data_IF_546876369046
#
_entry.id   IF_546876369046
#
_cell.length_a   1.000
_cell.length_b   1.000
_cell.length_c   1.000
_cell.angle_alpha   90.00
_cell.angle_beta   90.00
_cell.angle_gamma   90.00
#
_symmetry.space_group_name_H-M   'P 1'
#
loop_
_entity.id
_entity.type
_entity.pdbx_description
1 polymer ?
#
# COMPACT_ATOMS: atom_id res chain seq x y z
N UNK A 1 -16.44 13.25 -31.71
CA UNK A 1 -14.96 13.37 -31.81
C UNK A 1 -14.32 12.77 -30.90
N UNK A 2 -13.01 11.96 -31.84
CA UNK A 2 -12.93 11.39 -33.04
C UNK A 2 -12.31 10.73 -33.08
N UNK A 3 -12.30 9.49 -33.89
CA UNK A 3 -12.21 8.00 -34.78
C UNK A 3 -10.26 8.92 -35.12
N UNK A 4 -10.06 9.82 -35.85
CA UNK A 4 -9.18 10.03 -36.33
C UNK A 4 -7.79 10.14 -35.09
N UNK A 5 -7.77 10.86 -33.93
CA UNK A 5 -7.19 11.05 -32.83
C UNK A 5 -6.16 9.35 -32.42
N UNK A 6 -7.25 8.49 -32.09
CA UNK A 6 -6.53 7.00 -32.18
C UNK A 6 -6.00 6.89 -32.98
N UNK A 7 -5.87 6.61 -34.39
CA UNK A 7 -5.35 5.90 -35.48
C UNK A 7 -3.98 7.25 -35.70
N UNK A 8 -3.69 8.51 -35.51
CA UNK A 8 -2.69 9.06 -35.18
C UNK A 8 -2.09 8.64 -34.00
N UNK A 9 -2.68 8.44 -32.58
CA UNK A 9 -1.92 7.46 -31.35
C UNK A 9 -0.89 6.18 -32.09
N UNK A 10 -1.34 5.39 -32.87
CA UNK A 10 -1.38 4.35 -33.11
C UNK A 10 0.14 4.39 -34.87
N UNK A 11 -0.40 5.17 -35.05
CA UNK A 11 0.65 5.29 -35.84
C UNK A 11 1.97 6.20 -35.92
N UNK A 12 1.99 6.53 -34.34
CA UNK A 12 3.01 7.71 -34.40
C UNK A 12 3.93 6.40 -33.13
N UNK A 13 2.93 5.33 -32.48
CA UNK A 13 4.03 4.38 -31.40
C UNK A 13 4.25 3.44 -32.61
N UNK A 14 3.69 3.39 -33.70
CA UNK A 14 4.60 2.46 -35.01
C UNK A 14 5.37 2.97 -35.54
N UNK A 15 5.72 3.75 -35.79
CA UNK A 15 6.74 4.62 -36.38
C UNK A 15 7.69 5.35 -35.44
N UNK A 16 7.53 5.22 -34.00
CA UNK A 16 8.67 5.44 -33.05
C UNK A 16 9.35 4.03 -32.77
N UNK A 17 8.39 2.90 -32.73
CA UNK A 17 9.24 1.67 -32.57
C UNK A 17 9.57 1.05 -33.95
N UNK A 18 9.79 2.00 -35.42
CA UNK A 18 10.38 1.29 -36.47
C UNK A 18 11.77 2.41 -36.46
N UNK A 19 11.63 3.53 -35.73
CA UNK A 19 12.89 4.00 -35.82
C UNK A 19 13.68 3.89 -34.59
N UNK A 20 13.78 3.39 -33.65
CA UNK A 20 14.01 2.16 -32.88
C UNK A 20 14.95 1.29 -32.55
N UNK A 21 13.78 0.86 -33.69
CA UNK A 21 14.29 -0.67 -34.91
C UNK A 21 15.59 -0.22 -35.68
N UNK A 22 15.87 0.99 -36.82
CA UNK A 22 16.77 1.33 -37.56
C UNK A 22 18.12 1.95 -36.92
N UNK A 23 18.00 2.70 -35.56
CA UNK A 23 19.29 3.00 -35.36
C UNK A 23 19.98 1.79 -34.09
N UNK A 24 19.89 0.77 -33.71
CA UNK A 24 20.29 -0.55 -33.57
C UNK A 24 21.12 -1.54 -34.80
N UNK A 25 20.19 -0.89 -35.93
CA UNK A 25 20.56 -1.67 -37.15
C UNK A 25 22.55 -1.65 -37.38
N UNK A 26 23.75 -1.77 -36.60
CA UNK A 26 24.96 -1.94 -36.95
C UNK A 26 25.52 -2.47 -36.06
N UNK A 27 25.43 -4.41 -36.26
CA UNK A 27 26.41 -5.18 -36.18
C UNK A 27 25.53 -6.40 -36.82
N UNK A 28 26.33 -7.10 -37.65
CA UNK A 28 25.98 -8.52 -38.53
C UNK A 28 25.03 -9.17 -37.96
N UNK A 29 23.75 -9.01 -38.20
CA UNK A 29 22.79 -9.89 -37.66
C UNK A 29 21.68 -9.79 -39.21
N UNK A 30 21.85 -11.30 -39.75
CA UNK A 30 20.82 -12.13 -40.48
C UNK A 30 19.71 -12.23 -39.30
N UNK A 31 18.65 -11.25 -39.92
CA UNK A 31 16.78 -11.27 -39.15
C UNK A 31 17.06 -12.93 -40.11
N UNK A 32 16.85 -14.20 -39.13
CA UNK A 32 16.12 -14.99 -39.75
C UNK A 32 15.16 -14.92 -39.01
N UNK A 33 13.64 -14.64 -40.28
CA UNK A 33 12.63 -15.02 -40.18
C UNK A 33 12.41 -16.59 -39.49
N UNK A 34 11.53 -16.48 -38.18
CA UNK A 34 11.37 -17.64 -37.36
C UNK A 34 10.00 -18.24 -37.93
N UNK A 35 9.79 -19.17 -38.89
CA UNK A 35 9.02 -20.07 -38.75
C UNK A 35 8.95 -21.33 -37.58
N UNK A 36 8.22 -20.48 -35.76
CA UNK A 36 7.68 -21.58 -35.10
C UNK A 36 6.72 -22.16 -36.22
N UNK A 37 6.87 -23.49 -36.80
CA UNK A 37 5.49 -23.82 -37.32
C UNK A 37 4.44 -24.35 -36.45
N UNK A 38 3.98 -23.58 -35.89
CA UNK A 38 2.68 -23.93 -34.68
C UNK A 38 1.49 -24.35 -35.27
N UNK A 39 0.69 -24.98 -34.70
CA UNK A 39 0.20 -25.78 -33.85
C UNK A 39 0.56 -27.03 -33.56
N UNK A 40 0.78 -27.94 -32.28
CA UNK A 40 1.04 -29.43 -32.22
C UNK A 40 2.62 -29.10 -32.00
N UNK A 41 3.27 -28.19 -31.91
CA UNK A 41 4.83 -28.02 -31.29
C UNK A 41 4.75 -28.27 -29.92
N UNK A 42 6.00 -29.40 -29.53
CA UNK A 42 5.97 -29.79 -28.21
C UNK A 42 7.01 -28.77 -27.74
N UNK A 43 6.83 -27.97 -26.27
CA UNK A 43 7.79 -27.60 -25.29
C UNK A 43 8.26 -28.52 -23.72
N UNK A 44 9.18 -28.57 -23.87
CA UNK A 44 9.70 -29.39 -22.24
C UNK A 44 9.30 -30.54 -22.57
N UNK A 45 8.91 -31.25 -23.61
CA UNK A 45 8.22 -32.57 -23.71
C UNK A 45 6.72 -32.56 -23.59
N UNK A 46 6.15 -32.07 -23.11
CA UNK A 46 5.12 -31.41 -22.04
C UNK A 46 3.97 -30.52 -22.82
N UNK A 47 4.19 -29.52 -22.89
CA UNK A 47 3.37 -28.44 -23.25
C UNK A 47 3.21 -28.43 -25.05
N UNK A 48 2.29 -28.60 -25.04
CA UNK A 48 1.77 -28.59 -26.73
C UNK A 48 1.08 -27.13 -27.07
N UNK A 49 1.41 -26.47 -28.16
CA UNK A 49 1.48 -25.30 -28.56
C UNK A 49 0.04 -25.52 -29.37
N UNK A 50 -0.74 -24.84 -28.98
CA UNK A 50 -2.31 -24.12 -29.35
C UNK A 50 -2.30 -23.23 -30.41
N UNK A 51 -1.78 -22.07 -30.11
CA UNK A 51 -2.19 -21.39 -31.03
C UNK A 51 -1.15 -19.68 -30.65
N UNK A 52 -0.73 -18.97 -31.60
CA UNK A 52 -0.02 -17.88 -31.62
C UNK A 52 -0.54 -17.11 -30.91
N UNK A 53 -0.55 -15.87 -30.04
CA UNK A 53 -1.40 -14.93 -29.44
C UNK A 53 -1.17 -13.89 -30.21
N UNK A 54 -2.10 -12.80 -30.38
CA UNK A 54 -2.35 -11.93 -30.89
C UNK A 54 -1.67 -10.51 -29.60
N UNK A 55 -1.04 -10.65 -29.26
CA UNK A 55 0.01 -9.93 -28.57
C UNK A 55 1.04 -9.55 -28.74
N UNK A 56 1.63 -8.35 -29.71
CA UNK A 56 3.03 -7.75 -29.70
C UNK A 56 3.76 -7.17 -28.88
N UNK A 57 4.75 -8.14 -28.39
CA UNK A 57 5.58 -7.76 -27.35
C UNK A 57 6.93 -6.96 -27.80
N UNK A 58 7.41 -6.74 -27.37
CA UNK A 58 8.94 -5.92 -28.42
C UNK A 58 10.02 -6.98 -28.21
N UNK A 59 9.99 -7.93 -27.33
CA UNK A 59 11.38 -8.77 -27.19
C UNK A 59 10.70 -9.61 -27.35
N UNK A 60 9.48 -10.59 -27.18
CA UNK A 60 9.34 -12.23 -27.35
C UNK A 60 7.77 -12.80 -28.67
N UNK A 61 7.83 -13.57 -28.30
CA UNK A 61 6.58 -13.74 -29.21
C UNK A 61 5.67 -15.11 -28.04
N UNK A 62 4.49 -14.69 -27.98
CA UNK A 62 3.84 -15.57 -27.08
C UNK A 62 2.94 -16.67 -27.60
N UNK A 63 3.08 -17.82 -26.91
CA UNK A 63 2.06 -18.72 -27.86
C UNK A 63 1.16 -19.22 -26.70
N UNK A 64 -0.21 -19.84 -26.60
CA UNK A 64 -0.95 -20.09 -25.82
C UNK A 64 -0.05 -21.96 -25.70
N UNK A 65 -0.28 -22.68 -24.79
CA UNK A 65 0.24 -24.14 -25.06
C UNK A 65 -0.88 -25.13 -23.82
N UNK A 66 -0.88 -26.17 -23.77
CA UNK A 66 -1.47 -27.08 -22.93
C UNK A 66 -0.72 -28.26 -22.54
N UNK A 67 -0.50 -28.56 -21.23
CA UNK A 67 -0.24 -29.38 -20.50
C UNK A 67 -1.45 -30.94 -21.06
N UNK A 68 -2.75 -30.57 -21.25
CA UNK A 68 -3.51 -31.52 -21.81
C UNK A 68 -4.77 -31.46 -20.56
N UNK A 69 -4.95 -30.70 -19.27
CA UNK A 69 -4.92 -29.89 -18.29
C UNK A 69 -5.41 -28.72 -17.83
N UNK A 70 -4.22 -28.11 -18.24
CA UNK A 70 -4.21 -26.42 -18.24
C UNK A 70 -3.59 -26.11 -19.17
N UNK A 71 -4.18 -24.40 -19.19
CA UNK A 71 -3.05 -23.74 -20.27
C UNK A 71 -2.25 -22.86 -19.59
N UNK A 72 -1.17 -22.83 -20.89
CA UNK A 72 -0.11 -22.01 -20.16
C UNK A 72 0.22 -21.14 -21.10
N UNK A 73 1.76 -20.25 -20.97
CA UNK A 73 1.85 -19.48 -21.90
C UNK A 73 3.89 -19.58 -22.53
N UNK A 74 3.75 -20.34 -23.45
CA UNK A 74 5.06 -20.22 -24.11
C UNK A 74 5.45 -19.01 -24.38
N UNK A 75 6.53 -18.35 -23.84
CA UNK A 75 7.27 -16.85 -24.36
C UNK A 75 9.09 -17.24 -24.88
N UNK A 76 8.75 -17.03 -26.06
CA UNK A 76 10.07 -16.85 -26.75
C UNK A 76 10.87 -16.00 -27.33
N UNK A 77 11.99 -15.22 -26.84
CA UNK A 77 12.64 -13.99 -26.66
C UNK A 77 12.81 -13.92 -28.20
N UNK A 78 13.25 -13.10 -28.71
CA UNK A 78 13.52 -12.76 -30.07
C UNK A 78 14.88 -12.06 -30.35
N UNK A 79 15.62 -12.39 -29.36
CA UNK A 79 16.89 -11.82 -29.36
C UNK A 79 17.62 -13.33 -28.74
N UNK A 80 19.03 -13.61 -29.27
CA UNK A 80 19.79 -14.42 -28.54
C UNK A 80 20.03 -14.03 -27.24
N UNK A 81 19.40 -14.26 -26.25
CA UNK A 81 19.61 -13.58 -24.65
C UNK A 81 20.94 -14.62 -23.90
N UNK A 82 21.71 -14.50 -23.27
CA UNK A 82 22.03 -14.82 -22.35
C UNK A 82 21.22 -14.90 -20.75
N UNK A 83 20.44 -15.97 -20.75
CA UNK A 83 19.72 -16.03 -19.84
C UNK A 83 20.87 -16.56 -18.42
N UNK A 84 20.78 -16.17 -17.44
CA UNK A 84 21.60 -16.53 -16.05
C UNK A 84 21.34 -17.96 -15.56
N UNK A 85 21.50 -19.06 -15.67
CA UNK A 85 20.71 -20.21 -15.29
C UNK A 85 20.49 -20.13 -13.11
N UNK A 86 20.90 -18.98 -12.86
CA UNK A 86 21.20 -18.62 -11.15
C UNK A 86 19.66 -18.06 -11.43
N UNK A 87 19.19 -17.34 -12.26
CA UNK A 87 17.90 -16.39 -12.05
C UNK A 87 17.10 -17.47 -12.67
N UNK A 88 17.19 -18.16 -13.36
CA UNK A 88 16.07 -19.14 -13.35
C UNK A 88 15.61 -20.35 -12.67
N UNK A 89 16.52 -20.67 -12.23
CA UNK A 89 16.20 -21.88 -10.75
C UNK A 89 15.51 -20.61 -9.58
N UNK A 90 16.18 -19.53 -9.19
CA UNK A 90 15.44 -18.93 -8.16
C UNK A 90 13.76 -18.55 -8.82
N UNK A 91 13.85 -18.19 -10.06
CA UNK A 91 12.51 -18.14 -10.38
C UNK A 91 11.54 -19.14 -10.34
N UNK A 92 11.95 -20.35 -10.51
CA UNK A 92 11.48 -21.39 -10.48
C UNK A 92 10.89 -22.25 -9.30
N UNK A 93 12.04 -21.72 -8.33
CA UNK A 93 11.65 -21.95 -6.64
C UNK A 93 10.61 -20.77 -6.11
N UNK A 94 10.19 -19.61 -7.06
CA UNK A 94 9.21 -19.06 -6.13
C UNK A 94 7.81 -20.02 -6.35
N UNK A 95 7.66 -20.12 -5.16
CA UNK A 95 6.05 -20.08 -4.69
C UNK A 95 4.97 -19.24 -4.12
N UNK A 96 4.77 -18.52 -4.55
CA UNK A 96 3.55 -17.36 -4.10
C UNK A 96 2.43 -16.82 -5.15
N UNK A 97 1.55 -16.43 -4.93
CA UNK A 97 0.30 -16.00 -5.52
C UNK A 97 0.40 -14.66 -6.28
N UNK A 98 1.01 -14.25 -5.78
CA UNK A 98 1.71 -12.99 -6.35
C UNK A 98 2.53 -12.32 -7.34
N UNK A 99 3.79 -13.45 -7.43
CA UNK A 99 4.89 -13.50 -8.42
C UNK A 99 4.38 -14.55 -9.52
N UNK A 100 4.19 -14.56 -10.81
CA UNK A 100 4.25 -15.38 -11.51
C UNK A 100 5.01 -16.66 -11.52
N UNK A 101 4.97 -17.81 -11.91
CA UNK A 101 5.62 -19.14 -11.51
C UNK A 101 6.20 -19.13 -12.84
N UNK A 102 7.28 -19.55 -12.86
CA UNK A 102 8.11 -20.46 -14.36
C UNK A 102 7.96 -21.47 -14.41
N UNK A 103 7.76 -22.44 -15.01
CA UNK A 103 6.85 -24.07 -15.10
C UNK A 103 8.82 -24.48 -15.68
N UNK A 104 8.82 -24.18 -16.61
CA UNK A 104 10.23 -24.73 -17.62
C UNK A 104 10.69 -23.00 -18.00
N UNK A 105 11.76 -23.66 -18.36
CA UNK A 105 12.72 -22.94 -19.48
C UNK A 105 13.60 -23.82 -20.05
N UNK A 106 14.26 -23.31 -21.19
CA UNK A 106 15.42 -23.69 -22.52
C UNK A 106 15.65 -22.91 -23.27
N UNK A 107 15.71 -23.42 -24.60
CA UNK A 107 16.99 -23.00 -25.41
C UNK A 107 15.71 -24.20 -26.63
N UNK A 108 15.64 -23.31 -27.79
CA UNK A 108 15.06 -23.35 -28.89
C UNK A 108 15.70 -22.85 -30.49
N UNK A 109 16.40 -23.12 -30.76
CA UNK A 109 17.22 -23.13 -32.20
C UNK A 109 17.90 -21.66 -31.79
N UNK A 110 18.25 -21.58 -30.50
CA UNK A 110 19.32 -20.64 -30.11
C UNK A 110 18.30 -19.34 -29.39
N UNK A 111 17.26 -19.55 -29.20
CA UNK A 111 16.40 -19.10 -28.76
C UNK A 111 15.57 -19.12 -27.19
N UNK A 112 16.06 -18.91 -26.19
CA UNK A 112 15.50 -18.75 -24.89
C UNK A 112 14.12 -18.70 -25.16
N UNK A 113 13.26 -20.05 -23.84
CA UNK A 113 11.92 -19.82 -23.59
C UNK A 113 11.56 -19.94 -22.05
N UNK A 114 9.89 -19.42 -21.99
CA UNK A 114 10.05 -19.69 -20.27
C UNK A 114 8.39 -20.10 -20.98
N UNK A 115 7.81 -20.85 -19.75
CA UNK A 115 6.76 -21.19 -19.63
C UNK A 115 6.56 -20.68 -18.59
N UNK A 116 5.54 -20.13 -18.52
CA UNK A 116 4.49 -19.35 -17.55
C UNK A 116 3.23 -19.52 -17.47
N UNK A 117 2.27 -18.99 -16.88
CA UNK A 117 0.69 -19.32 -16.48
C UNK A 117 0.16 -18.51 -17.76
N UNK A 118 -1.36 -19.03 -17.62
CA UNK A 118 -1.76 -18.06 -18.82
C UNK A 118 -3.06 -17.54 -17.71
N UNK A 119 -3.25 -16.60 -17.86
CA UNK A 119 -3.95 -15.19 -17.42
C UNK A 119 -5.25 -15.21 -18.33
N UNK A 120 -6.68 -15.48 -18.47
CA UNK A 120 -7.49 -15.37 -18.96
C UNK A 120 -7.92 -13.80 -18.78
N UNK A 121 -7.96 -13.28 -17.81
CA UNK A 121 -8.72 -11.80 -17.78
C UNK A 121 -7.04 -10.89 -18.14
N UNK A 122 -6.14 -11.22 -18.67
CA UNK A 122 -4.72 -10.21 -18.85
C UNK A 122 -4.43 -9.81 -18.47
N UNK A 123 -3.34 -8.88 -18.11
CA UNK A 123 -2.99 -7.54 -17.81
C UNK A 123 -3.94 -6.58 -17.26
N UNK A 124 -3.18 -5.58 -16.57
CA UNK A 124 -3.85 -4.43 -15.88
C UNK A 124 -3.60 -3.22 -16.51
N UNK A 125 -2.52 -3.49 -17.62
CA UNK A 125 -2.71 -2.29 -18.91
C UNK A 125 -4.65 -1.44 -18.86
N UNK A 126 -4.11 -0.19 -19.21
CA UNK A 126 -5.26 0.06 -19.77
C UNK A 126 -6.43 0.26 -18.72
N UNK A 127 -6.39 -0.27 -17.73
CA UNK A 127 -7.52 -0.81 -16.65
C UNK A 127 -7.52 0.39 -15.11
N UNK A 128 -8.84 1.14 -14.64
CA UNK A 128 -8.43 1.59 -13.71
C UNK A 128 -9.17 1.47 -12.45
N UNK A 129 -8.88 1.69 -11.96
CA UNK A 129 -9.24 1.45 -10.32
C UNK A 129 -9.97 1.69 -9.51
N UNK A 130 -10.51 1.81 -8.58
CA UNK A 130 -11.34 2.78 -7.38
C UNK A 130 -10.34 2.66 -6.45
N UNK A 131 -9.94 3.72 -5.25
CA UNK A 131 -8.96 3.82 -4.22
C UNK A 131 -9.40 2.38 -3.24
N UNK A 132 -10.53 1.97 -3.16
CA UNK A 132 -11.27 0.97 -2.58
C UNK A 132 -10.69 -0.33 -3.00
N UNK A 133 -10.56 -0.27 -4.38
CA UNK A 133 -10.06 -1.89 -4.81
C UNK A 133 -8.36 -2.00 -4.87
N UNK A 134 -7.46 -0.52 -5.26
CA UNK A 134 -6.18 0.00 -4.95
C UNK A 134 -5.76 -0.52 -3.91
N UNK A 135 -6.54 0.10 -2.47
CA UNK A 135 -6.24 -0.38 -1.19
C UNK A 135 -5.98 -1.88 -0.85
N UNK A 136 -7.50 -2.50 -0.80
CA UNK A 136 -8.09 -3.51 -0.12
C UNK A 136 -7.09 -4.69 -0.77
N UNK A 137 -6.76 -4.69 -1.98
CA UNK A 137 -6.20 -5.55 -3.01
C UNK A 137 -5.30 -5.76 -3.66
N UNK A 138 -4.99 -4.75 -4.58
CA UNK A 138 -3.71 -4.72 -5.68
C UNK A 138 -2.59 -4.34 -4.83
N UNK A 139 -2.82 -3.05 -4.13
CA UNK A 139 -1.71 -2.77 -3.81
C UNK A 139 -0.51 -3.78 -2.34
N UNK A 140 -1.76 -4.43 -1.43
CA UNK A 140 -1.06 -5.47 -0.65
C UNK A 140 -0.28 -6.65 -1.34
N UNK A 141 -1.13 -7.06 -2.60
CA UNK A 141 -0.72 -7.83 -3.68
C UNK A 141 0.85 -7.82 -4.39
N UNK A 142 0.57 -6.55 -4.69
CA UNK A 142 1.66 -5.86 -5.54
C UNK A 142 3.13 -5.88 -3.86
N UNK A 143 2.66 -5.28 -2.66
CA UNK A 143 3.70 -5.20 -2.17
C UNK A 143 4.39 -6.44 -1.32
N UNK A 144 3.70 -7.33 -1.48
CA UNK A 144 3.87 -8.75 -0.81
C UNK A 144 4.60 -9.66 -2.11
N UNK A 145 4.35 -9.10 -3.60
CA UNK A 145 4.95 -9.93 -4.80
C UNK A 145 6.53 -9.27 -4.79
N UNK A 146 6.38 -7.99 -4.32
CA UNK A 146 8.03 -7.43 -4.68
C UNK A 146 8.84 -7.91 -3.79
N UNK A 147 8.18 -8.39 -2.24
CA UNK A 147 9.03 -8.27 -0.94
C UNK A 147 9.26 -10.25 -1.71
N UNK A 148 8.63 -10.86 -1.95
CA UNK A 148 9.19 -12.34 -2.47
C UNK A 148 10.04 -11.96 -3.36
N UNK A 149 10.69 -11.16 -4.63
CA UNK A 149 11.46 -11.35 -5.19
C UNK A 149 12.33 -10.59 -4.61
N UNK A 150 12.55 -9.34 -3.59
CA UNK A 150 13.65 -9.23 -3.11
C UNK A 150 14.17 -9.43 -2.42
N UNK A 151 13.62 -10.43 -1.58
CA UNK A 151 14.15 -11.66 -0.24
C UNK A 151 14.87 -12.27 -1.17
N UNK A 152 14.39 -12.77 -2.42
CA UNK A 152 15.37 -13.92 -3.38
C UNK A 152 16.18 -13.28 -4.19
N UNK A 153 16.63 -11.58 -3.93
CA UNK A 153 17.77 -10.80 -4.30
C UNK A 153 17.19 -10.69 -5.72
N UNK A 154 16.12 -10.62 -6.36
CA UNK A 154 15.80 -10.48 -7.77
C UNK A 154 14.75 -8.72 -7.58
N UNK A 155 15.54 -8.11 -8.40
CA UNK A 155 15.47 -6.50 -8.55
C UNK A 155 14.41 -6.65 -10.34
N UNK A 156 13.01 -6.21 -10.17
CA UNK A 156 12.22 -6.57 -11.51
C UNK A 156 12.37 -5.38 -12.64
N UNK A 157 12.33 -4.47 -12.16
CA UNK A 157 13.06 -3.16 -13.13
C UNK A 157 12.11 -2.35 -14.16
N UNK A 158 10.77 -3.47 -14.28
CA UNK A 158 10.21 -3.23 -15.27
C UNK A 158 8.81 -3.07 -15.07
N UNK A 159 8.45 -2.71 -13.75
CA UNK A 159 7.12 -3.04 -12.93
C UNK A 159 6.34 -1.89 -13.42
N UNK A 160 5.05 -2.25 -14.59
CA UNK A 160 4.16 -1.22 -14.87
C UNK A 160 2.92 -2.39 -15.29
N UNK A 161 1.60 -1.69 -15.48
CA UNK A 161 0.72 -2.31 -15.84
C UNK A 161 0.68 -3.41 -16.74
N UNK A 162 1.47 -3.25 -17.63
CA UNK A 162 1.19 -4.56 -18.61
C UNK A 162 1.87 -5.75 -18.06
N UNK A 163 3.02 -5.54 -17.05
CA UNK A 163 3.67 -7.13 -15.92
C UNK A 163 2.87 -6.98 -15.03
N UNK A 164 1.54 -6.87 -15.17
CA UNK A 164 0.76 -7.18 -13.40
C UNK A 164 -0.34 -7.46 -14.62
N UNK A 165 -0.67 -8.85 -13.79
CA UNK A 165 -1.45 -9.77 -14.09
C UNK A 165 -2.44 -10.17 -13.47
N UNK A 166 -3.89 -10.35 -14.04
CA UNK A 166 -4.60 -10.13 -13.37
C UNK A 166 -5.49 -11.83 -12.85
N UNK A 167 -5.46 -12.10 -11.94
CA UNK A 167 -5.88 -13.94 -11.89
C UNK A 167 -7.57 -14.09 -11.75
N UNK A 168 -7.76 -15.18 -12.20
CA UNK A 168 -8.81 -15.99 -12.49
C UNK A 168 -9.92 -15.65 -11.53
N UNK A 169 -9.73 -15.07 -10.50
CA UNK A 169 -11.22 -14.83 -9.76
C UNK A 169 -11.34 -13.04 -10.12
N UNK A 170 -11.02 -12.42 -10.69
CA UNK A 170 -10.52 -11.09 -11.30
C UNK A 170 -10.12 -9.63 -10.12
N UNK A 171 -9.50 -10.64 -9.08
CA UNK A 171 -9.07 -9.69 -7.56
C UNK A 171 -7.80 -10.14 -7.41
N UNK A 172 -6.86 -11.20 -7.71
CA UNK A 172 -5.84 -11.54 -7.38
C UNK A 172 -5.12 -11.10 -8.68
N UNK A 173 -3.70 -10.51 -8.34
CA UNK A 173 -2.52 -9.57 -9.10
C UNK A 173 -1.66 -10.55 -9.25
N UNK A 174 -1.02 -11.19 -10.62
CA UNK A 174 0.55 -11.25 -10.20
C UNK A 174 1.45 -10.48 -11.04
N UNK A 175 2.41 -10.64 -10.79
CA UNK A 175 3.71 -10.07 -11.03
C UNK A 175 3.93 -10.72 -12.28
N UNK A 176 4.43 -10.51 -13.34
CA UNK A 176 4.97 -11.33 -14.88
C UNK A 176 6.45 -10.70 -15.06
N UNK A 177 7.15 -11.09 -16.36
CA UNK A 177 7.72 -10.64 -16.83
C UNK A 177 9.88 -9.73 -16.19
N UNK A 178 10.14 -11.22 -16.07
CA UNK A 178 11.50 -11.40 -15.55
C UNK A 178 12.42 -10.86 -15.91
N UNK A 179 12.19 -11.37 -17.87
CA UNK A 179 13.61 -10.36 -19.09
C UNK A 179 14.62 -9.79 -18.70
N UNK A 180 14.22 -9.18 -17.72
CA UNK A 180 15.27 -7.62 -17.51
C UNK A 180 15.90 -7.70 -15.99
N UNK A 181 15.06 -8.71 -15.11
CA UNK A 181 15.82 -8.58 -14.20
C UNK A 181 17.36 -8.98 -13.77
N UNK A 182 17.57 -8.55 -12.57
CA UNK A 182 19.26 -8.98 -11.87
C UNK A 182 18.97 -9.52 -10.67
N UNK A 183 19.63 -10.62 -10.53
CA UNK A 183 19.79 -11.07 -8.93
C UNK A 183 20.85 -9.94 -8.59
N UNK A 184 21.24 -9.86 -7.21
CA UNK A 184 21.92 -9.23 -6.13
C UNK A 184 23.01 -10.29 -5.82
N UNK A 185 24.11 -9.77 -6.29
CA UNK A 185 25.53 -10.74 -5.40
C UNK A 185 25.99 -10.00 -4.00
N UNK A 186 25.27 -11.04 -3.32
CA UNK A 186 26.00 -10.02 -1.66
C UNK A 186 25.02 -8.54 -1.07
N UNK A 187 24.65 -8.32 -1.74
CA UNK A 187 23.58 -7.01 -1.12
C UNK A 187 24.68 -6.19 -2.18
N UNK A 188 25.57 -6.08 -2.74
CA UNK A 188 25.93 -4.79 -4.14
C UNK A 188 25.03 -4.34 -4.96
N UNK A 189 25.07 -3.77 -5.68
CA UNK A 189 24.66 -2.96 -6.90
C UNK A 189 24.84 -3.39 -8.23
N UNK A 190 24.23 -3.90 -9.49
CA UNK A 190 24.19 -4.73 -10.16
C UNK A 190 23.92 -3.28 -11.18
N UNK A 191 25.05 -2.75 -11.76
CA UNK A 191 24.82 -2.28 -12.82
C UNK A 191 24.59 -2.92 -14.11
N UNK A 192 23.71 -2.60 -14.65
CA UNK A 192 23.09 -3.41 -16.21
C UNK A 192 22.71 -2.09 -17.45
N UNK A 193 23.23 -2.32 -18.20
CA UNK A 193 22.73 -1.33 -19.53
C UNK A 193 21.24 -1.59 -19.39
N UNK A 194 21.14 0.17 -20.04
CA UNK A 194 19.86 0.70 -20.27
C UNK A 194 19.06 0.18 -21.38
N UNK A 195 19.22 -1.26 -21.86
CA UNK A 195 18.14 -1.89 -23.00
C UNK A 195 16.93 -2.31 -21.87
N UNK A 196 15.87 -2.49 -22.66
CA UNK A 196 14.22 -3.07 -22.07
C UNK A 196 13.74 -2.57 -20.65
N UNK A 197 14.51 -0.66 -20.72
CA UNK A 197 13.30 -0.09 -19.63
C UNK A 197 12.22 0.76 -20.30
N UNK A 198 10.85 0.97 -19.54
CA UNK A 198 10.23 1.75 -20.20
C UNK A 198 10.22 3.11 -18.59
N UNK A 199 10.57 4.18 -19.82
CA UNK A 199 10.98 5.71 -18.97
C UNK A 199 9.86 5.82 -18.20
N UNK A 200 8.65 6.13 -18.59
CA UNK A 200 7.36 6.32 -17.48
C UNK A 200 7.11 5.86 -16.18
N UNK A 201 7.69 4.69 -16.32
CA UNK A 201 8.08 3.97 -14.93
C UNK A 201 9.25 4.34 -14.17
N UNK A 202 10.48 4.63 -15.03
CA UNK A 202 11.50 4.28 -14.77
C UNK A 202 11.93 5.59 -13.33
N UNK A 203 12.82 5.13 -12.41
CA UNK A 203 13.46 5.68 -10.73
C UNK A 203 14.45 6.55 -11.60
N UNK A 204 15.19 7.85 -10.99
CA UNK A 204 15.90 8.60 -10.89
C UNK A 204 17.25 7.87 -11.12
N UNK A 205 17.30 7.15 -10.66
CA UNK A 205 18.62 6.26 -10.59
C UNK A 205 19.26 5.27 -11.34
N UNK A 206 17.96 5.01 -11.98
CA UNK A 206 17.87 3.75 -13.23
C UNK A 206 18.44 4.34 -14.39
N UNK A 207 18.30 5.75 -14.61
CA UNK A 207 18.72 6.42 -15.80
C UNK A 207 20.26 6.31 -15.95
N UNK A 208 20.95 6.17 -14.55
CA UNK A 208 22.46 6.36 -14.45
C UNK A 208 22.72 4.64 -14.10
N UNK A 209 21.93 3.78 -14.75
CA UNK A 209 22.67 2.51 -14.66
C UNK A 209 22.21 1.68 -13.29
N UNK A 210 21.84 2.44 -11.88
CA UNK A 210 21.14 2.21 -10.84
C UNK A 210 20.12 1.34 -10.69
N UNK A 211 20.08 -0.23 -10.17
CA UNK A 211 18.85 -0.64 -10.14
C UNK A 211 19.18 -1.27 -8.88
N UNK A 212 17.89 -1.22 -8.05
CA UNK A 212 17.72 -1.30 -6.64
C UNK A 212 15.85 -1.33 -6.40
N UNK A 213 16.14 -2.49 -4.96
CA UNK A 213 14.69 -2.95 -4.48
C UNK A 213 13.88 -1.48 -4.42
N UNK A 214 14.33 -0.19 -3.79
CA UNK A 214 13.69 1.38 -3.72
C UNK A 214 13.54 1.40 -5.53
N UNK A 215 14.06 0.81 -6.37
CA UNK A 215 13.34 2.15 -7.48
C UNK A 215 12.62 0.85 -8.19
N UNK A 216 11.60 -0.22 -7.95
CA UNK A 216 10.63 -1.20 -8.70
C UNK A 216 10.21 -0.45 -7.27
N UNK A 217 9.89 -0.21 -5.92
CA UNK A 217 9.03 0.68 -5.21
C UNK A 217 8.50 2.32 -5.54
N UNK A 218 9.72 2.83 -6.73
CA UNK A 218 9.31 4.06 -7.28
C UNK A 218 8.55 3.75 -8.67
N UNK A 219 8.86 2.70 -9.67
CA UNK A 219 7.55 1.92 -10.68
C UNK A 219 6.53 1.32 -9.97
N UNK A 220 6.66 0.97 -8.91
CA UNK A 220 4.96 1.00 -8.11
C UNK A 220 4.50 2.20 -7.77
N UNK A 221 5.24 3.44 -7.82
CA UNK A 221 4.58 4.65 -7.44
C UNK A 221 3.77 5.35 -8.34
N UNK A 222 4.04 4.63 -9.44
CA UNK A 222 3.94 5.51 -10.93
C UNK A 222 3.05 4.58 -11.58
N UNK A 223 3.38 3.28 -11.25
CA UNK A 223 1.96 2.06 -11.61
C UNK A 223 0.73 2.43 -10.86
N UNK A 224 1.05 2.68 -9.65
CA UNK A 224 -0.46 3.42 -8.43
C UNK A 224 -1.25 4.44 -9.27
N UNK A 225 0.03 5.43 -9.78
CA UNK A 225 -0.96 6.88 -10.22
C UNK A 225 -1.39 6.88 -11.84
N UNK A 226 -1.21 5.50 -12.66
CA UNK A 226 -2.10 5.26 -13.66
C UNK A 226 -3.22 4.03 -13.97
N UNK A 227 -2.96 2.95 -12.73
CA UNK A 227 -3.53 2.59 -12.25
C UNK A 227 -5.41 2.84 -11.19
N UNK A 228 -5.12 4.74 -10.81
CA UNK A 228 -5.95 5.41 -9.85
C UNK A 228 -6.55 6.56 -11.08
N UNK A 229 -5.71 6.90 -11.77
CA UNK A 229 -5.81 8.40 -12.76
C UNK A 229 -6.47 7.74 -14.00
N UNK A 230 -5.85 6.67 -14.44
CA UNK A 230 -6.16 6.21 -15.98
C UNK A 230 -5.23 6.67 -16.94
N UNK A 231 -3.87 7.31 -16.76
CA UNK A 231 -2.93 7.87 -17.57
C UNK A 231 -1.67 7.52 -16.72
N UNK A 232 -0.55 7.98 -17.03
CA UNK A 232 1.09 8.13 -16.67
C UNK A 232 0.58 9.66 -16.23
N UNK A 233 1.64 9.94 -15.22
CA UNK A 233 1.80 11.69 -15.26
C UNK A 233 2.99 12.11 -16.26
N UNK A 234 3.48 11.03 -17.12
CA UNK A 234 4.13 11.90 -18.13
C UNK A 234 4.13 11.71 -19.88
N UNK A 235 2.51 11.92 -19.99
CA UNK A 235 1.84 10.93 -21.14
C UNK A 235 2.23 12.35 -22.29
N UNK A 236 2.79 13.10 -22.36
CA UNK A 236 3.26 13.81 -23.35
C UNK A 236 4.54 14.25 -23.28
N UNK A 237 5.94 13.69 -22.26
CA UNK A 237 6.92 13.85 -22.38
C UNK A 237 7.68 13.12 -23.13
N UNK A 238 8.69 12.91 -23.84
CA UNK A 238 9.77 12.44 -24.25
C UNK A 238 10.44 11.64 -23.39
N UNK A 239 11.91 10.88 -23.87
CA UNK A 239 12.41 10.01 -22.51
C UNK A 239 13.15 11.31 -21.76
N UNK A 240 13.61 11.93 -23.32
CA UNK A 240 14.82 12.61 -21.72
C UNK A 240 14.34 14.13 -21.48
N UNK A 241 13.13 14.16 -21.70
CA UNK A 241 12.37 15.35 -20.86
C UNK A 241 11.57 14.43 -19.50
N UNK A 242 11.77 13.27 -19.43
CA UNK A 242 11.56 12.38 -18.01
C UNK A 242 12.54 11.93 -17.57
N UNK A 243 13.94 12.06 -17.81
CA UNK A 243 14.99 11.96 -17.22
C UNK A 243 15.24 13.29 -16.47
N UNK A 244 15.35 14.54 -17.51
CA UNK A 244 15.14 15.73 -16.54
C UNK A 244 14.02 16.11 -14.87
N UNK A 245 12.92 15.49 -15.47
CA UNK A 245 11.60 15.92 -14.73
C UNK A 245 12.14 15.13 -13.66
N UNK A 246 12.25 13.68 -13.44
CA UNK A 246 11.81 13.01 -12.69
C UNK A 246 13.57 13.12 -11.59
N UNK A 247 14.58 13.91 -12.21
CA UNK A 247 16.09 13.99 -11.41
C UNK A 247 15.68 15.05 -10.56
N UNK A 248 14.59 16.31 -10.96
CA UNK A 248 14.75 17.36 -10.81
C UNK A 248 13.32 18.08 -10.25
N UNK A 249 12.17 17.82 -9.89
CA UNK A 249 10.52 18.01 -9.57
C UNK A 249 10.31 16.75 -9.08
N UNK A 250 9.04 17.24 -8.25
CA UNK A 250 8.25 16.41 -7.57
C UNK A 250 7.35 16.15 -8.23
N UNK A 251 6.74 15.03 -8.49
CA UNK A 251 5.61 14.41 -8.84
C UNK A 251 4.30 15.34 -9.04
N UNK A 252 3.88 15.73 -9.53
CA UNK A 252 2.53 16.60 -9.86
C UNK A 252 1.19 15.56 -9.63
N UNK A 253 0.32 15.63 -8.62
CA UNK A 253 -0.76 15.26 -8.36
C UNK A 253 -1.96 15.69 -8.71
N UNK A 254 -2.78 14.95 -9.18
CA UNK A 254 -4.21 15.79 -9.26
C UNK A 254 -4.76 16.19 -8.08
N UNK A 255 -5.61 17.31 -7.71
CA UNK A 255 -5.70 17.67 -6.83
C UNK A 255 -7.04 17.17 -6.04
N UNK A 256 -7.87 16.66 -7.40
CA UNK A 256 -8.83 15.45 -6.80
C UNK A 256 -8.28 14.07 -6.31
N UNK A 257 -7.17 14.20 -6.69
CA UNK A 257 -7.06 12.56 -5.61
C UNK A 257 -6.53 12.86 -4.54
N UNK A 258 -7.23 11.50 -3.96
CA UNK A 258 -7.66 11.28 -2.54
C UNK A 258 -6.10 11.30 -1.64
N UNK A 259 -6.26 12.07 -0.30
CA UNK A 259 -4.80 12.32 0.43
C UNK A 259 -3.93 11.17 0.68
N UNK A 260 -4.87 9.97 1.27
CA UNK A 260 -4.09 9.05 1.71
C UNK A 260 -3.36 8.43 0.14
N UNK A 261 -4.09 8.34 -0.89
CA UNK A 261 -3.14 8.14 -2.28
C UNK A 261 -2.01 8.72 -2.84
N UNK A 262 -2.07 10.60 -2.51
CA UNK A 262 -0.69 11.27 -2.39
C UNK A 262 0.00 10.99 -1.61
N UNK A 263 -0.56 10.73 -0.66
CA UNK A 263 1.21 10.28 0.37
C UNK A 263 1.48 8.99 -0.43
N UNK A 264 1.07 8.03 -0.61
CA UNK A 264 1.36 6.65 -0.87
C UNK A 264 2.37 7.20 -1.80
N UNK A 265 1.97 7.68 -2.89
CA UNK A 265 2.39 8.01 -4.48
C UNK A 265 4.01 8.71 -4.07
N UNK A 266 3.54 9.95 -3.17
CA UNK A 266 4.90 10.70 -3.20
C UNK A 266 5.73 9.96 -2.30
N UNK A 267 5.50 9.33 -0.96
CA UNK A 267 6.35 8.41 -0.57
C UNK A 267 7.44 7.42 -1.44
N UNK A 268 6.60 6.66 -2.26
CA UNK A 268 7.25 5.72 -3.24
C UNK A 268 7.92 6.29 -4.50
N UNK A 269 7.64 7.39 -4.47
CA UNK A 269 8.19 8.12 -5.44
C UNK A 269 9.30 9.56 -5.30
N UNK A 270 9.58 9.44 -3.99
CA UNK A 270 10.81 10.61 -3.42
C UNK A 270 12.09 10.09 -4.47
N UNK A 271 12.46 10.77 -4.88
CA UNK A 271 14.07 10.92 -5.62
C UNK A 271 15.07 10.54 -4.60
N UNK A 272 15.20 10.98 -3.63
CA UNK A 272 16.69 11.23 -3.12
C UNK A 272 16.65 9.51 -2.14
N UNK A 273 17.83 8.69 -2.44
CA UNK A 273 17.91 7.68 -2.51
C UNK A 273 19.33 7.70 -1.17
N UNK A 274 19.64 8.84 -1.05
CA UNK A 274 20.87 8.91 -0.19
C UNK A 274 20.67 8.01 1.17
N UNK A 275 19.74 8.02 2.24
CA UNK A 275 19.35 7.73 3.05
C UNK A 275 18.23 6.24 3.03
N UNK A 276 18.85 5.43 2.25
CA UNK A 276 17.65 4.27 1.68
C UNK A 276 18.76 3.23 2.58
N UNK A 277 19.65 3.14 3.35
CA UNK A 277 20.35 2.35 3.90
C UNK A 277 19.50 2.62 6.04
N UNK A 278 19.53 3.62 6.11
CA UNK A 278 19.33 4.22 7.69
C UNK A 278 17.46 3.93 7.24
N UNK A 279 17.51 3.08 8.36
CA UNK A 279 15.90 2.60 8.10
C UNK A 279 14.89 3.73 9.61
N UNK A 280 15.85 4.23 10.19
CA UNK A 280 15.53 5.43 11.50
C UNK A 280 15.26 6.83 10.72
N UNK A 281 15.96 7.11 9.14
CA UNK A 281 15.65 7.92 8.56
C UNK A 281 14.46 8.36 8.24
N UNK A 282 13.30 9.19 8.33
CA UNK A 282 12.18 9.20 7.94
C UNK A 282 12.32 9.66 5.85
N UNK A 283 13.23 10.34 5.98
CA UNK A 283 13.58 11.31 4.29
C UNK A 283 14.31 9.78 3.89
N UNK A 284 13.14 9.43 3.43
CA UNK A 284 13.96 7.85 2.39
C UNK A 284 12.50 7.05 1.79
N UNK A 285 12.45 6.83 0.66
CA UNK A 285 11.87 6.11 -0.48
C UNK A 285 11.01 5.02 0.44
N UNK A 286 9.78 5.25 0.75
CA UNK A 286 9.24 3.81 1.59
C UNK A 286 9.45 2.46 0.06
N UNK A 287 9.29 1.28 1.36
CA UNK A 287 9.59 0.28 0.77
C UNK A 287 8.12 -0.97 1.30
N UNK A 288 8.55 -2.08 1.57
CA UNK A 288 7.75 -2.90 2.03
C UNK A 288 7.03 -2.95 3.33
N UNK A 289 7.80 -2.16 4.58
CA UNK A 289 7.17 -2.09 5.33
C UNK A 289 6.41 -0.91 5.86
N UNK A 290 6.69 0.66 4.96
CA UNK A 290 6.24 1.21 4.86
C UNK A 290 4.60 1.37 4.19
N UNK A 291 4.48 0.45 3.04
CA UNK A 291 3.58 0.10 2.29
C UNK A 291 2.30 -0.41 3.41
N UNK A 292 2.74 -1.93 3.69
CA UNK A 292 2.17 -2.70 4.74
C UNK A 292 1.48 -1.71 5.99
N UNK A 293 2.14 -0.84 6.67
CA UNK A 293 1.48 0.04 7.58
C UNK A 293 0.48 1.45 6.87
N UNK A 294 0.67 1.64 5.75
CA UNK A 294 -0.31 2.42 5.07
C UNK A 294 -1.46 1.94 4.72
N UNK A 295 -1.31 0.59 4.60
CA UNK A 295 -2.13 -0.52 4.02
C UNK A 295 -3.59 -0.46 5.42
N UNK A 296 -2.50 -0.54 6.39
CA UNK A 296 -3.50 -0.91 7.92
C UNK A 296 -3.71 0.09 8.39
N UNK A 297 -3.64 1.34 7.60
CA UNK A 297 -3.97 2.92 8.35
C UNK A 297 -2.86 3.32 8.93
N UNK A 298 -1.74 2.57 9.46
CA UNK A 298 -0.89 3.49 10.28
C UNK A 298 0.17 4.82 9.63
N UNK A 299 -0.06 5.66 10.25
CA UNK A 299 0.39 7.04 9.90
C UNK A 299 1.87 6.92 10.19
N UNK A 300 3.22 8.18 8.94
CA UNK A 300 4.03 7.60 9.10
C UNK A 300 5.01 8.60 8.73
N UNK A 301 5.72 8.65 8.94
CA UNK A 301 6.84 9.92 8.29
C UNK A 301 6.65 9.92 6.66
N UNK A 302 6.22 11.43 5.87
CA UNK A 302 6.44 11.21 4.35
C UNK A 302 7.84 12.07 4.06
N UNK A 303 8.91 10.63 3.21
CA UNK A 303 9.66 11.81 2.78
C UNK A 303 9.75 12.74 2.64
N UNK A 304 10.67 14.25 2.46
CA UNK A 304 11.09 15.28 2.07
C UNK A 304 10.02 15.94 2.55
N UNK A 305 8.80 16.07 3.35
CA UNK A 305 7.90 16.88 4.48
C UNK A 305 8.55 16.98 5.90
N UNK A 306 9.98 16.74 5.63
CA UNK A 306 10.79 16.91 7.10
C UNK A 306 10.01 16.31 8.56
N UNK A 307 10.79 16.14 9.51
CA UNK A 307 10.76 15.03 10.29
C UNK A 307 9.03 15.52 11.67
N UNK A 308 8.62 16.41 11.56
CA UNK A 308 7.44 16.98 12.11
C UNK A 308 5.96 16.82 11.06
N UNK A 309 6.44 16.36 9.68
CA UNK A 309 4.85 16.64 9.10
C UNK A 309 4.85 15.09 9.11
N UNK A 310 4.01 14.52 9.78
CA UNK A 310 3.13 13.45 9.96
C UNK A 310 2.22 13.95 8.41
N UNK A 311 2.30 13.54 7.57
CA UNK A 311 1.03 13.73 7.06
C UNK A 311 0.40 12.37 7.38
N UNK A 312 -0.64 13.00 8.27
CA UNK A 312 -2.11 13.02 8.52
C UNK A 312 -3.12 13.53 7.87
N UNK A 313 -3.59 13.51 7.08
CA UNK A 313 -4.70 14.85 7.22
C UNK A 313 -4.68 15.38 8.23
N UNK A 314 -4.79 16.95 8.47
CA UNK A 314 -4.63 17.88 9.42
C UNK A 314 -6.06 17.21 10.05
N UNK A 315 -5.92 16.45 10.88
CA UNK A 315 -7.22 15.62 11.21
C UNK A 315 -8.21 16.51 12.22
N UNK A 316 -6.95 17.74 12.75
CA UNK A 316 -7.48 19.33 13.08
C UNK A 316 -6.34 20.09 13.18
N UNK A 317 -6.91 20.91 13.37
CA UNK A 317 -5.72 22.73 13.11
C UNK A 317 -5.28 22.20 14.57
N UNK A 318 -3.90 23.32 14.82
CA UNK A 318 -3.40 22.99 15.68
C UNK A 318 -3.84 23.36 16.79
N UNK A 319 -4.26 22.20 17.82
CA UNK A 319 -4.26 22.71 19.02
C UNK A 319 -3.42 22.69 20.04
N UNK A 320 -3.18 23.88 21.03
CA UNK A 320 -2.37 24.02 22.10
C UNK A 320 -3.18 23.45 23.54
N UNK A 321 -2.38 22.15 24.02
CA UNK A 321 -3.38 21.81 25.28
C UNK A 321 -1.70 21.69 26.50
N UNK A 322 -1.61 22.33 27.34
CA UNK A 322 -0.38 22.28 28.52
C UNK A 322 0.89 22.07 28.01
N UNK A 323 0.53 23.51 27.10
CA UNK A 323 2.04 24.01 26.48
C UNK A 323 2.56 23.29 25.53
N UNK A 324 2.08 22.35 25.11
CA UNK A 324 1.96 21.31 23.56
C UNK A 324 1.07 21.52 22.75
N UNK A 325 1.59 21.82 21.31
CA UNK A 325 0.69 21.42 20.05
C UNK A 325 -0.03 20.17 19.77
N UNK A 326 -0.96 19.82 19.81
CA UNK A 326 -1.50 18.92 18.76
C UNK A 326 -2.30 19.32 17.82
N UNK A 327 -1.74 18.14 16.47
CA UNK A 327 -2.17 18.44 15.35
C UNK A 327 -3.09 17.00 14.95
N UNK A 328 -2.87 16.26 15.94
CA UNK A 328 -4.35 14.93 15.27
C UNK A 328 -5.00 14.69 16.38
N UNK A 329 -6.28 14.26 16.08
CA UNK A 329 -7.12 13.55 17.27
C UNK A 329 -6.84 13.03 18.29
N UNK A 330 -6.20 12.07 17.43
CA UNK A 330 -5.81 10.81 18.74
C UNK A 330 -4.68 11.48 19.62
N UNK A 331 -3.65 12.30 19.49
CA UNK A 331 -2.53 12.73 20.61
C UNK A 331 -3.56 13.90 21.14
N UNK A 332 -4.62 14.69 20.85
CA UNK A 332 -5.11 15.22 21.47
C UNK A 332 -5.97 14.81 22.57
N UNK A 333 -6.98 13.45 21.98
CA UNK A 333 -7.76 13.09 22.71
C UNK A 333 -6.69 12.21 23.68
N UNK A 334 -5.47 11.21 23.29
CA UNK A 334 -4.54 10.77 24.82
C UNK A 334 -4.50 12.02 25.65
N UNK A 335 -3.88 13.38 25.11
CA UNK A 335 -3.43 14.23 25.95
C UNK A 335 -4.34 14.54 27.07
N UNK A 336 -5.68 14.53 26.55
CA UNK A 336 -6.88 15.34 26.93
C UNK A 336 -7.36 14.35 28.40
N UNK A 337 -7.11 13.25 27.94
CA UNK A 337 -7.47 11.62 28.61
C UNK A 337 -6.57 11.41 29.88
N UNK A 338 -5.21 11.54 29.45
CA UNK A 338 -3.86 11.29 30.60
C UNK A 338 -4.17 12.52 31.56
N UNK A 339 -4.32 14.23 31.15
CA UNK A 339 -4.45 15.10 31.77
C UNK A 339 -5.98 15.03 32.43
N UNK A 340 -6.74 14.18 32.56
CA UNK A 340 -8.10 14.43 32.90
C UNK A 340 -8.83 15.96 33.36
N UNK A 341 -8.44 16.03 34.32
CA UNK A 341 -9.13 17.64 35.09
C UNK A 341 -9.21 18.61 34.02
N UNK A 342 -8.18 18.73 33.85
CA UNK A 342 -7.83 19.92 32.85
C UNK A 342 -8.27 19.48 31.20
N UNK A 343 -8.28 18.49 31.07
CA UNK A 343 -9.40 17.74 30.16
C UNK A 343 -10.71 18.52 29.96
N UNK A 344 -11.09 17.97 31.30
CA UNK A 344 -12.93 18.25 31.61
C UNK A 344 -12.80 19.60 30.97
N UNK A 345 -11.77 21.01 31.77
CA UNK A 345 -11.79 22.03 31.66
C UNK A 345 -11.70 22.39 29.92
N UNK A 346 -11.18 21.84 29.52
CA UNK A 346 -11.25 22.33 27.81
C UNK A 346 -12.90 21.85 27.00
N UNK A 347 -13.24 21.08 27.54
CA UNK A 347 -14.85 20.88 27.19
C UNK A 347 -15.64 21.32 27.70
N UNK A 348 -15.96 21.49 29.35
CA UNK A 348 -17.06 22.60 29.87
C UNK A 348 -16.57 23.87 29.99
N UNK A 349 -15.53 24.31 29.79
CA UNK A 349 -15.65 25.78 29.13
C UNK A 349 -15.75 25.96 27.73
N UNK A 350 -16.31 25.24 26.74
CA UNK A 350 -16.45 25.90 25.72
C UNK A 350 -15.29 25.82 24.90
N UNK A 351 -14.15 25.38 25.01
CA UNK A 351 -12.79 25.66 24.25
C UNK A 351 -12.78 24.29 23.55
N UNK A 352 -13.39 23.23 23.55
CA UNK A 352 -13.42 22.18 22.49
C UNK A 352 -14.69 22.59 21.10
N UNK A 353 -15.59 22.84 21.93
CA UNK A 353 -16.82 23.34 21.12
C UNK A 353 -16.52 24.30 19.97
N UNK A 354 -15.53 25.77 20.52
CA UNK A 354 -15.23 26.95 19.48
C UNK A 354 -14.69 26.51 18.74
N UNK A 355 -13.31 25.29 18.93
CA UNK A 355 -12.50 24.70 18.66
C UNK A 355 -12.81 24.34 17.15
N UNK A 356 -13.55 22.88 17.74
CA UNK A 356 -13.81 22.15 16.31
C UNK A 356 -15.02 22.92 15.45
N UNK A 357 -15.92 23.93 15.86
CA UNK A 357 -16.99 24.58 15.48
C UNK A 357 -16.00 25.27 13.97
N UNK A 358 -14.78 25.50 13.54
CA UNK A 358 -14.63 26.24 12.44
C UNK A 358 -13.89 25.00 11.15
N UNK A 359 -14.16 24.07 12.17
CA UNK A 359 -13.73 22.68 10.87
C UNK A 359 -14.47 21.21 11.07
N UNK A 360 -15.42 21.37 12.10
CA UNK A 360 -15.94 20.09 12.72
C UNK A 360 -16.97 20.15 13.05
N UNK A 361 -17.88 20.44 12.32
CA UNK A 361 -19.28 20.97 12.98
C UNK A 361 -20.18 19.50 13.96
N UNK A 362 -20.01 18.65 13.27
CA UNK A 362 -20.38 17.12 14.29
C UNK A 362 -20.06 17.30 15.57
N UNK A 363 -18.86 17.23 15.40
CA UNK A 363 -17.59 17.00 16.75
C UNK A 363 -17.77 18.04 17.59
N UNK A 364 -18.13 19.78 16.98
CA UNK A 364 -18.85 20.52 17.89
C UNK A 364 -19.85 20.71 18.26
N UNK A 365 -20.64 20.18 17.57
CA UNK A 365 -22.40 20.23 18.16
C UNK A 365 -22.36 19.17 19.14
N UNK A 366 -21.30 17.63 19.51
CA UNK A 366 -21.44 16.70 20.19
C UNK A 366 -20.62 17.30 21.64
N UNK A 367 -19.96 18.42 21.34
CA UNK A 367 -19.03 19.25 22.30
C UNK A 367 -20.10 20.14 23.08
N UNK A 368 -20.71 21.12 21.83
CA UNK A 368 -21.89 21.76 22.82
C UNK A 368 -23.06 20.83 23.87
N UNK A 369 -23.44 19.48 22.92
CA UNK A 369 -24.57 18.94 23.60
C UNK A 369 -23.80 18.68 25.41
N UNK A 370 -22.64 18.32 25.05
CA UNK A 370 -21.77 17.97 26.46
C UNK A 370 -22.07 18.86 27.59
N UNK A 371 -21.68 20.04 26.99
CA UNK A 371 -21.68 21.13 28.00
C UNK A 371 -22.84 21.53 28.56
N UNK A 372 -23.69 21.49 27.83
CA UNK A 372 -25.19 21.14 28.41
C UNK A 372 -25.82 20.59 29.13
N UNK A 373 -25.08 19.14 28.91
CA UNK A 373 -25.74 17.89 29.99
C UNK A 373 -25.07 17.75 31.32
N UNK A 374 -23.78 18.36 31.18
CA UNK A 374 -23.04 18.85 32.88
C UNK A 374 -24.11 19.59 33.41
N UNK A 375 -24.95 19.70 33.42
CA UNK A 375 -25.98 20.38 34.35
C UNK A 375 -26.82 19.48 35.41
N UNK A 376 -26.45 18.43 34.45
CA UNK A 376 -27.23 17.12 35.15
C UNK A 376 -27.25 15.83 35.02
N UNK A 377 -25.74 15.81 34.66
CA UNK A 377 -25.24 14.56 34.78
C UNK A 377 -24.05 14.54 35.00
N UNK A 378 -22.95 13.29 35.16
CA UNK A 378 -21.77 13.10 35.55
C UNK A 378 -20.67 13.22 34.61
N UNK A 379 -20.43 14.34 35.15
CA UNK A 379 -18.72 14.80 34.08
C UNK A 379 -17.95 13.97 33.76
N UNK A 380 -17.74 13.27 34.32
CA UNK A 380 -16.32 12.47 34.19
C UNK A 380 -17.09 11.33 32.96
N UNK A 381 -18.23 10.58 32.99
CA UNK A 381 -19.24 9.82 31.92
C UNK A 381 -19.04 10.75 30.90
N UNK A 382 -19.72 12.13 30.87
CA UNK A 382 -20.29 12.85 29.47
C UNK A 382 -18.68 13.43 29.04
N UNK A 383 -17.95 13.89 29.41
CA UNK A 383 -16.08 13.97 29.10
C UNK A 383 -15.77 12.36 28.41
N UNK A 384 -15.45 11.31 29.21
CA UNK A 384 -15.60 10.20 28.57
C UNK A 384 -15.79 9.88 27.14
N UNK A 385 -17.72 9.72 27.00
CA UNK A 385 -17.94 9.46 25.97
C UNK A 385 -17.34 10.72 24.38
N UNK A 386 -17.31 12.11 25.00
CA UNK A 386 -16.40 13.23 24.44
C UNK A 386 -15.42 12.57 24.02
N UNK A 387 -14.84 12.05 24.65
CA UNK A 387 -13.29 11.61 23.65
C UNK A 387 -13.18 10.72 22.61
N UNK A 388 -14.41 9.18 23.23
CA UNK A 388 -14.41 8.61 22.11
C UNK A 388 -15.44 9.35 20.67
N UNK A 389 -16.07 10.15 21.12
CA UNK A 389 -16.63 11.01 19.91
C UNK A 389 -15.70 11.71 18.87
N UNK A 390 -14.49 12.29 19.40
CA UNK A 390 -13.53 13.21 19.36
C UNK A 390 -12.69 12.29 18.38
N UNK A 391 -12.27 11.10 18.41
CA UNK A 391 -11.55 9.92 18.44
C UNK A 391 -12.44 8.67 18.35
N UNK A 392 -13.19 8.38 17.22
CA UNK A 392 -13.80 7.19 17.02
C UNK A 392 -12.64 5.79 16.54
N UNK A 393 -11.28 6.32 16.12
CA UNK A 393 -10.65 5.13 15.83
C UNK A 393 -9.85 4.55 17.25
N UNK A 394 -10.41 5.65 18.58
CA UNK A 394 -9.60 4.70 20.00
C UNK A 394 -10.50 3.50 20.12
N UNK A 395 -9.89 2.32 20.28
CA UNK A 395 -10.38 1.13 21.19
C UNK A 395 -9.76 0.88 22.27
N UNK A 396 -8.46 1.52 22.75
CA UNK A 396 -8.56 1.13 24.37
C UNK A 396 -9.23 1.98 25.45
N UNK A 397 -9.35 1.41 26.47
CA UNK A 397 -10.11 1.63 27.77
C UNK A 397 -9.35 2.82 28.54
N UNK A 398 -9.94 4.05 28.52
CA UNK A 398 -9.78 4.93 29.41
C UNK A 398 -10.41 5.79 30.36
N UNK A 399 -9.90 5.59 31.59
CA UNK A 399 -10.83 6.35 32.72
C UNK A 399 -9.55 6.76 33.87
N UNK A 400 -9.96 8.53 33.82
CA UNK A 400 -9.21 9.14 35.10
C UNK A 400 -7.65 9.57 34.54
N UNK A 401 -7.29 9.12 32.99
CA UNK A 401 -5.77 9.00 33.31
C UNK A 401 -4.99 7.37 33.35
N UNK A 402 -5.94 6.68 33.80
CA UNK A 402 -5.49 5.51 33.22
C UNK A 402 -5.91 4.45 32.13
N UNK A 403 -4.98 4.11 31.53
CA UNK A 403 -5.05 3.47 30.61
C UNK A 403 -4.55 1.92 29.96
N UNK A 404 -6.32 1.35 29.53
CA UNK A 404 -5.77 -0.02 29.04
C UNK A 404 -6.10 -0.50 27.69
N UNK A 405 -4.91 -1.40 27.23
CA UNK A 405 -5.24 -1.58 25.56
C UNK A 405 -6.39 -3.02 25.31
N UNK A 406 -6.33 -3.35 26.59
CA UNK A 406 -7.74 -4.40 26.71
C UNK A 406 -8.59 -4.45 28.08
N UNK A 407 -9.46 -4.75 28.43
CA UNK A 407 -10.20 -4.81 29.27
C UNK A 407 -9.84 -6.07 30.18
N UNK A 408 -9.72 -6.95 29.72
CA UNK A 408 -9.02 -8.43 30.20
C UNK A 408 -7.63 -7.73 31.12
N UNK A 409 -6.95 -6.58 30.77
CA UNK A 409 -5.77 -6.19 31.72
C UNK A 409 -5.78 -5.92 33.18
N UNK A 410 -7.18 -4.80 32.89
CA UNK A 410 -8.21 -4.44 33.99
C UNK A 410 -8.70 -5.31 34.80
N UNK A 411 -9.02 -6.19 33.90
CA UNK A 411 -9.65 -7.52 35.33
C UNK A 411 -8.79 -8.17 35.79
N UNK A 412 -7.43 -8.43 35.03
CA UNK A 412 -6.08 -8.96 35.94
C UNK A 412 -5.70 -7.83 36.91
N UNK A 413 -5.55 -6.64 36.89
CA UNK A 413 -5.11 -5.97 37.40
C UNK A 413 -6.51 -5.82 39.17
N UNK A 414 -7.58 -5.46 38.91
CA UNK A 414 -8.09 -6.13 39.64
C UNK A 414 -8.42 -7.17 40.56
N UNK A 415 -8.33 -8.57 40.11
CA UNK A 415 -8.48 -9.61 40.43
C UNK A 415 -7.06 -9.79 41.39
N UNK A 416 -5.87 -8.93 40.87
CA UNK A 416 -4.70 -9.26 41.54
C UNK A 416 -5.33 -8.40 42.75
N UNK A 417 -5.62 -6.96 42.70
CA UNK A 417 -6.17 -6.25 43.50
C UNK A 417 -6.88 -6.50 44.60
N UNK A 418 -7.78 -7.46 44.73
CA UNK A 418 -8.61 -8.25 45.56
C UNK A 418 -7.82 -9.12 46.24
N UNK A 419 -6.94 -10.06 45.68
CA UNK A 419 -6.16 -10.80 46.03
C UNK A 419 -5.23 -10.47 47.26
N UNK A 420 -4.51 -9.27 46.82
CA UNK A 420 -3.47 -8.62 47.60
C UNK A 420 -4.51 -7.48 48.70
N UNK A 421 -5.63 -6.98 48.53
CA UNK A 421 -6.15 -6.20 49.00
C UNK A 421 -5.49 -5.02 49.25
N UNK A 422 -5.15 -4.60 47.87
CA UNK A 422 -5.36 -3.22 47.45
C UNK A 422 -6.57 -2.24 47.27
N UNK A 423 -6.66 -1.61 48.65
CA UNK A 423 -7.92 -0.38 48.20
C UNK A 423 -8.40 0.44 47.14
N UNK A 424 -6.91 0.82 46.40
CA UNK A 424 -7.14 1.49 45.62
C UNK A 424 -7.52 1.00 44.01
N UNK A 425 -7.10 0.02 44.10
CA UNK A 425 -7.53 -1.09 42.53
C UNK A 425 -9.02 -1.09 42.60
N UNK A 426 -9.41 -1.73 43.92
CA UNK A 426 -10.62 -1.94 44.46
C UNK A 426 -11.61 -0.71 44.52
N UNK A 427 -11.52 0.24 44.95
CA UNK A 427 -12.16 1.40 44.87
C UNK A 427 -12.26 2.39 43.24
N UNK A 428 -11.04 1.90 42.43
CA UNK A 428 -11.14 2.65 40.87
C UNK A 428 -12.10 1.73 40.24
N UNK A 429 -12.31 0.30 40.02
CA UNK A 429 -12.76 -0.88 39.93
C UNK A 429 -14.20 -0.60 40.12
N UNK A 430 -14.43 -0.46 41.79
CA UNK A 430 -15.62 0.12 42.14
C UNK A 430 -16.58 1.28 41.41
N UNK A 431 -15.64 2.23 41.57
CA UNK A 431 -16.23 3.60 40.74
C UNK A 431 -16.65 3.53 39.65
N UNK A 432 -15.81 2.45 38.55
CA UNK A 432 -16.40 2.12 37.24
C UNK A 432 -17.73 1.55 37.19
N UNK A 433 -17.76 0.53 37.78
CA UNK A 433 -18.94 -0.31 37.96
C UNK A 433 -20.57 0.68 38.36
N UNK A 434 -20.31 1.26 39.56
CA UNK A 434 -20.95 2.03 40.24
C UNK A 434 -21.27 3.12 39.26
N UNK A 435 -20.50 3.83 38.47
CA UNK A 435 -21.21 4.88 37.34
C UNK A 435 -21.88 4.56 36.14
N UNK A 436 -21.50 3.03 35.48
CA UNK A 436 -21.84 2.17 34.34
C UNK A 436 -20.92 2.78 33.51
N UNK A 437 -19.48 2.76 33.82
CA UNK A 437 -18.48 3.04 32.69
C UNK A 437 -18.44 2.30 31.71
N UNK A 438 -17.87 0.97 32.18
CA UNK A 438 -18.25 -0.24 30.91
C UNK A 438 -19.47 -0.36 29.76
N UNK A 439 -20.49 -0.17 30.73
CA UNK A 439 -21.68 0.00 29.52
C UNK A 439 -21.59 1.33 28.71
N UNK A 440 -20.89 2.20 28.93
CA UNK A 440 -20.54 3.28 27.75
C UNK A 440 -19.40 3.18 26.97
N UNK A 441 -18.41 2.28 27.56
CA UNK A 441 -17.35 1.89 26.61
C UNK A 441 -18.48 0.55 25.56
N UNK A 442 -18.67 0.24 25.75
CA UNK A 442 -19.02 -1.14 25.15
C UNK A 442 -20.27 -0.23 23.59
N UNK A 443 -20.87 0.95 24.86
CA UNK A 443 -21.91 1.60 23.54
C UNK A 443 -20.61 2.75 22.75
N UNK A 444 -19.39 3.10 23.21
CA UNK A 444 -18.64 3.76 22.27
C UNK A 444 -17.49 2.85 21.28
N UNK A 445 -17.90 1.48 21.42
CA UNK A 445 -17.11 0.58 20.57
C UNK A 445 -18.30 -0.25 19.98
N UNK A 446 -19.61 0.43 19.98
CA UNK A 446 -20.44 0.11 18.75
C UNK A 446 -20.94 -1.03 19.56
N UNK A 447 -21.24 -2.27 20.72
CA UNK A 447 -21.31 -3.13 21.18
C UNK A 447 -22.74 -3.09 21.80
N UNK A 448 -23.64 -1.56 22.16
CA UNK A 448 -24.36 -1.97 22.79
C UNK A 448 -25.70 -2.78 22.61
N UNK A 449 -26.08 -3.54 22.33
CA UNK A 449 -26.83 -5.09 22.65
C UNK A 449 -26.11 -6.35 21.97
N UNK A 450 -24.74 -6.12 22.00
CA UNK A 450 -24.02 -7.20 22.20
C UNK A 450 -24.46 -8.55 23.75
N UNK A 451 -23.92 -9.74 23.71
CA UNK A 451 -24.39 -10.47 24.91
C UNK A 451 -23.59 -10.03 25.56
N UNK A 452 -22.55 -9.67 25.47
CA UNK A 452 -21.10 -9.37 26.14
C UNK A 452 -21.66 -7.35 27.03
N UNK A 453 -22.12 -6.55 26.23
CA UNK A 453 -22.98 -5.50 26.61
C UNK A 453 -23.23 -6.22 27.56
N UNK A 454 -24.76 -6.72 27.49
CA UNK A 454 -25.32 -7.55 28.32
C UNK A 454 -25.20 -7.77 29.81
N UNK A 455 -24.08 -8.70 29.61
CA UNK A 455 -23.00 -8.93 30.67
C UNK A 455 -22.99 -7.90 31.61
N UNK A 456 -22.01 -7.16 30.75
CA UNK A 456 -21.37 -6.17 31.61
C UNK A 456 -22.61 -4.72 32.22
N UNK A 457 -23.64 -4.60 31.84
CA UNK A 457 -24.80 -4.24 32.44
C UNK A 457 -25.31 -4.96 33.55
N UNK A 458 -25.66 -6.27 33.68
CA UNK A 458 -25.80 -6.88 34.41
C UNK A 458 -24.98 -6.92 35.47
N UNK A 459 -23.60 -6.88 35.28
CA UNK A 459 -22.45 -6.56 36.35
C UNK A 459 -23.01 -5.50 37.32
N UNK A 460 -23.10 -4.36 36.35
CA UNK A 460 -22.96 -2.80 37.10
C UNK A 460 -24.12 -2.70 38.04
N UNK A 461 -25.48 -3.61 37.14
CA UNK A 461 -26.77 -3.45 37.81
C UNK A 461 -26.61 -4.14 39.54
N UNK A 462 -25.75 -5.44 39.40
CA UNK A 462 -25.83 -5.88 40.47
C UNK A 462 -24.32 -5.15 41.58
N UNK A 463 -24.12 -5.12 41.03
CA UNK A 463 -22.90 -4.08 41.95
C UNK A 463 -23.47 -3.06 42.72
N UNK A 464 -24.57 -2.01 41.86
CA UNK A 464 -24.96 -1.13 42.49
C UNK A 464 -25.90 -1.46 43.83
N UNK A 465 -26.76 -2.70 43.51
CA UNK A 465 -27.76 -3.39 44.15
C UNK A 465 -27.05 -3.93 45.38
N UNK A 466 -26.30 -4.07 45.50
CA UNK A 466 -25.28 -4.87 46.69
C UNK A 466 -24.78 -3.38 47.77
N UNK A 467 -24.50 -2.57 47.08
CA UNK A 467 -23.84 -0.93 48.14
C UNK A 467 -25.03 -0.35 48.29
N UNK A 468 -26.55 -0.53 47.89
CA UNK A 468 -27.70 -0.16 48.54
C UNK A 468 -27.86 -1.27 49.57
#
# INVERSE_FOLDING_TARGET
>A
MDDRTQLNRNINATMLNSQIAKDSATDDGQMFEREINVPGEIFDEKYVVKSKMDVSTGEADLYICSDGVSEFVVKIYRRKMAVKEEITEVLKAIDSPYVAKVFATGERNGFHYEIIPYYENGSLEGKKFSYEQLKSTIIPALNEGLKVLHEKGIIHKDLKPSNIMLGDNGQDVAIIDFGISSVREDGNTVIVTRTGMTPEYSAPETFKSLYLSESDYYSLGITLYELYCGHTPYELMNQDEIEQFVSVQKLPLPSDMRSEMKVLISALTYSDITNRKNKSNPNRRWGYEEVLKWCVGIKQPVPGEGAETTILSEDIRPYRFLGKTHTEKQKLVAALADHWKDGKKQLFRGLLSAYFKEFDAEIAGFCMDAEEEVAEGDEDLIFFRTLYKIDPSMTCFQWKGKRYEDLSLLGNEFLNGLWTNQADVCGFVGEILEKGVFSQYALCMGEGDTPRANAIKAIESAYRTFQD
#
